data_IF_974901998941
#
_entry.id   IF_974901998941
#
_cell.length_a   1.000
_cell.length_b   1.000
_cell.length_c   1.000
_cell.angle_alpha   90.00
_cell.angle_beta   90.00
_cell.angle_gamma   90.00
#
_symmetry.space_group_name_H-M   'P 1'
#
loop_
_entity.id
_entity.type
_entity.pdbx_description
1 polymer ?
#
# COMPACT_ATOMS: atom_id res chain seq x y z
N UNK A 1 -4.98 2.15 3.61
CA UNK A 1 -3.55 2.60 3.81
C UNK A 1 -2.68 2.06 4.92
N UNK A 2 -1.86 1.36 4.75
CA UNK A 2 -0.99 1.05 5.69
C UNK A 2 0.62 2.05 5.92
N UNK A 3 0.59 2.57 7.08
CA UNK A 3 1.78 3.64 7.56
C UNK A 3 1.98 3.84 9.00
N UNK A 4 2.83 3.75 9.26
CA UNK A 4 3.41 4.03 10.47
C UNK A 4 3.68 5.27 10.80
N UNK A 5 3.88 6.17 9.94
CA UNK A 5 4.10 7.60 10.03
C UNK A 5 2.79 8.82 9.36
N UNK A 6 2.43 9.22 11.05
CA UNK A 6 0.89 9.85 11.09
C UNK A 6 1.07 10.76 9.90
N UNK A 7 1.79 11.65 9.62
CA UNK A 7 1.95 12.81 8.77
C UNK A 7 1.58 11.74 7.03
N UNK A 8 2.29 11.07 6.64
CA UNK A 8 2.01 10.43 5.38
C UNK A 8 0.35 9.71 5.28
N UNK A 9 0.44 8.93 6.42
CA UNK A 9 -0.71 8.30 6.15
C UNK A 9 -2.07 9.17 6.07
N UNK A 10 -2.29 10.63 6.82
CA UNK A 10 -3.17 10.97 6.34
C UNK A 10 -3.25 11.82 5.38
N UNK A 11 -1.80 12.29 4.77
CA UNK A 11 -1.76 12.72 3.60
C UNK A 11 -2.49 11.79 2.36
N UNK A 12 -2.00 10.63 2.21
CA UNK A 12 -2.60 9.77 1.65
C UNK A 12 -4.22 9.36 2.03
N UNK A 13 -4.74 9.27 2.87
CA UNK A 13 -5.80 9.38 2.99
C UNK A 13 -6.68 10.33 2.58
N UNK A 14 -6.31 11.73 2.82
CA UNK A 14 -6.76 12.25 2.53
C UNK A 14 -6.97 12.81 0.70
N UNK A 15 -5.95 12.64 0.11
CA UNK A 15 -5.47 12.49 -1.10
C UNK A 15 -7.04 11.63 -1.96
N UNK A 16 -7.01 10.80 -1.58
CA UNK A 16 -7.85 9.38 -1.98
C UNK A 16 -9.30 9.66 -1.85
N UNK A 17 -9.52 10.05 -0.53
CA UNK A 17 -10.95 10.43 -0.16
C UNK A 17 -11.45 11.57 -0.64
N UNK A 18 -10.09 12.58 -1.35
CA UNK A 18 -10.93 13.45 -2.22
C UNK A 18 -11.54 12.68 -3.32
N UNK A 19 -10.83 12.28 -3.77
CA UNK A 19 -11.26 11.80 -5.34
C UNK A 19 -12.20 10.50 -5.03
N UNK A 20 -12.98 10.58 -4.32
CA UNK A 20 -14.33 9.47 -3.84
C UNK A 20 -13.86 7.96 -3.33
N UNK A 21 -12.87 8.13 -3.24
CA UNK A 21 -12.34 6.84 -2.65
C UNK A 21 -12.41 6.50 -1.24
N UNK A 22 -12.90 5.41 -0.50
CA UNK A 22 -13.40 4.43 0.82
C UNK A 22 -11.90 4.64 1.44
N UNK A 23 -11.07 5.08 2.45
CA UNK A 23 -9.90 5.00 3.12
C UNK A 23 -9.95 4.41 4.68
N UNK A 24 -9.56 3.17 4.45
CA UNK A 24 -9.53 2.57 5.69
C UNK A 24 -7.73 3.15 5.96
N UNK A 25 -7.46 3.33 7.29
CA UNK A 25 -6.08 3.57 7.76
C UNK A 25 -5.48 2.15 8.63
N UNK A 26 -3.93 1.89 8.74
CA UNK A 26 -3.56 0.93 9.72
C UNK A 26 -2.09 1.52 9.75
N UNK A 27 -1.91 1.40 11.17
CA UNK A 27 -0.73 1.90 11.88
C UNK A 27 0.61 1.18 11.08
N UNK A 28 0.10 0.08 11.17
CA UNK A 28 1.68 -0.98 10.70
C UNK A 28 1.26 -2.31 10.40
N UNK A 29 2.19 -2.89 9.64
CA UNK A 29 2.07 -4.46 8.68
C UNK A 29 0.79 -5.15 9.59
N UNK A 30 0.58 -5.65 10.86
CA UNK A 30 0.26 -6.35 11.78
C UNK A 30 -1.36 -6.16 11.76
N UNK A 31 -2.08 -4.37 11.82
CA UNK A 31 -3.25 -3.51 11.81
C UNK A 31 -3.54 -3.96 10.43
N UNK A 32 -2.75 -3.55 9.51
CA UNK A 32 -2.81 -3.89 7.97
C UNK A 32 -3.37 -5.12 7.41
N UNK A 33 -2.43 -6.38 7.96
CA UNK A 33 -2.90 -7.54 7.82
C UNK A 33 -4.45 -7.68 8.60
N UNK A 34 -4.35 -7.64 9.63
CA UNK A 34 -6.01 -7.82 10.06
C UNK A 34 -7.54 -7.01 9.81
N UNK A 35 -6.67 -5.84 9.10
CA UNK A 35 -7.82 -5.22 7.91
C UNK A 35 -8.23 -6.55 7.04
N UNK A 36 -7.05 -6.47 6.32
CA UNK A 36 -7.22 -7.21 4.94
C UNK A 36 -8.16 -8.54 5.56
N UNK A 37 -8.04 -9.14 6.42
CA UNK A 37 -8.59 -10.26 6.53
C UNK A 37 -9.92 -9.96 6.63
N UNK A 38 -10.30 -8.78 7.42
CA UNK A 38 -11.74 -8.96 7.59
C UNK A 38 -12.64 -8.23 7.09
N UNK A 39 -12.29 -7.37 6.50
CA UNK A 39 -13.16 -6.66 5.28
C UNK A 39 -12.30 -6.80 3.95
N UNK A 40 -13.37 -6.47 3.09
CA UNK A 40 -12.84 -6.38 1.64
C UNK A 40 -12.29 -5.01 0.93
N UNK A 41 -11.12 -5.07 0.68
CA UNK A 41 -10.70 -3.91 0.07
C UNK A 41 -10.22 -4.06 -1.96
N UNK A 42 -9.94 -3.16 -2.46
CA UNK A 42 -9.54 -3.09 -4.01
C UNK A 42 -8.78 -2.82 -4.10
N UNK A 43 -7.88 -1.90 -3.15
CA UNK A 43 -5.80 -1.84 -3.25
C UNK A 43 -5.91 -1.86 -1.50
N UNK A 44 -4.38 -1.93 -1.35
CA UNK A 44 -3.90 -1.84 -0.37
C UNK A 44 -2.78 -0.96 -0.53
N UNK A 45 -2.48 0.13 -0.17
CA UNK A 45 -1.07 0.38 -0.07
C UNK A 45 -0.57 0.61 1.08
N UNK A 46 0.80 0.16 1.07
CA UNK A 46 1.54 0.52 2.24
C UNK A 46 3.09 0.35 2.04
N UNK A 47 3.78 1.26 3.39
CA UNK A 47 4.97 1.34 3.22
C UNK A 47 5.38 0.42 3.78
N UNK A 48 6.97 0.30 3.40
CA UNK A 48 8.13 -1.27 3.67
C UNK A 48 7.96 -1.21 5.47
N UNK A 49 8.90 -0.06 5.66
CA UNK A 49 9.28 0.23 7.34
C UNK A 49 8.76 0.69 8.76
N UNK A 50 8.14 -0.85 9.23
CA UNK A 50 6.97 -0.90 10.30
C UNK A 50 7.35 -1.09 11.09
N UNK A 51 6.98 -1.13 12.74
CA UNK A 51 7.16 -1.96 13.95
C UNK A 51 6.10 -3.44 13.67
N UNK A 52 6.59 -4.00 13.86
CA UNK A 52 5.77 -5.54 14.52
C UNK A 52 5.56 -6.40 12.87
N UNK A 53 4.93 -5.90 11.78
CA UNK A 53 5.16 -6.16 10.46
C UNK A 53 5.68 -5.59 9.35
N UNK A 54 6.79 -5.95 8.40
CA UNK A 54 7.37 -5.17 7.91
C UNK A 54 6.08 -5.05 6.57
N UNK A 55 6.06 -4.05 5.70
CA UNK A 55 5.10 -3.72 4.31
C UNK A 55 5.76 -5.28 3.57
N UNK A 56 7.20 -5.82 3.42
CA UNK A 56 7.38 -6.91 2.41
C UNK A 56 6.32 -7.82 3.04
N UNK A 57 6.82 -8.60 4.57
CA UNK A 57 5.91 -9.20 5.26
C UNK A 57 4.51 -9.21 4.48
N UNK A 58 3.81 -7.91 4.83
CA UNK A 58 2.45 -7.89 4.68
C UNK A 58 1.80 -8.24 3.27
N UNK A 59 3.12 -8.15 2.60
CA UNK A 59 2.74 -8.19 1.18
C UNK A 59 2.61 -9.78 0.68
N UNK A 60 3.90 -10.67 1.16
CA UNK A 60 3.85 -11.66 1.34
C UNK A 60 2.91 -12.61 1.83
N UNK A 61 2.21 -12.33 3.12
CA UNK A 61 1.04 -12.90 3.60
C UNK A 61 -0.26 -12.63 2.49
N UNK A 62 -0.43 -11.78 2.12
CA UNK A 62 -1.73 -11.40 0.84
C UNK A 62 -1.15 -12.05 0.07
N UNK A 63 -0.04 -12.52 -0.42
CA UNK A 63 -0.13 -13.46 -1.94
C UNK A 63 -0.47 -14.93 -1.07
N UNK A 64 -0.10 -15.36 0.07
CA UNK A 64 -0.15 -16.65 0.02
C UNK A 64 -1.77 -17.07 0.90
N UNK A 65 -2.73 -16.09 1.06
CA UNK A 65 -3.95 -15.92 1.62
C UNK A 65 -4.63 -16.70 -0.06
N UNK A 66 -5.37 -17.12 0.00
CA UNK A 66 -6.31 -18.08 -1.37
C UNK A 66 -7.53 -16.94 -1.41
N UNK A 67 -7.77 -16.41 -0.74
CA UNK A 67 -8.71 -15.62 -0.79
C UNK A 67 -8.39 -14.01 -0.98
N UNK A 68 -6.75 -13.83 -1.17
CA UNK A 68 -6.38 -12.23 -1.29
C UNK A 68 -4.87 -12.33 -2.18
N UNK A 69 -5.05 -13.48 -3.05
CA UNK A 69 -4.32 -13.70 -4.54
C UNK A 69 -4.12 -12.20 -5.11
N UNK A 70 -5.01 -11.84 -5.34
CA UNK A 70 -5.50 -10.72 -6.50
C UNK A 70 -6.07 -9.86 -6.03
N UNK A 71 -5.80 -9.47 -4.60
CA UNK A 71 -6.02 -7.63 -4.07
C UNK A 71 -4.44 -7.14 -4.84
N UNK A 72 -4.97 -6.30 -5.91
CA UNK A 72 -3.88 -4.75 -5.82
C UNK A 72 -3.24 -4.48 -4.60
N UNK A 73 -1.64 -4.56 -4.39
CA UNK A 73 -0.87 -3.93 -3.35
C UNK A 73 -0.22 -2.99 -4.45
N UNK A 74 -0.02 -1.62 -3.88
CA UNK A 74 1.40 -1.21 -4.38
C UNK A 74 1.93 -0.15 -3.21
N UNK A 75 3.23 -0.64 -3.08
CA UNK A 75 4.17 -0.34 -1.90
C UNK A 75 4.33 1.45 -2.45
N UNK A 76 4.41 1.75 -1.08
CA UNK A 76 4.93 3.64 -1.04
C UNK A 76 5.90 3.73 0.03
N UNK A 77 6.93 4.13 -0.36
CA UNK A 77 8.23 3.53 0.45
C UNK A 77 9.68 4.97 0.08
N UNK A 78 10.43 5.42 1.04
CA UNK A 78 11.45 6.00 0.54
C UNK A 78 12.39 5.41 0.31
N UNK A 79 12.61 4.56 0.44
CA UNK A 79 13.90 3.27 -0.18
C UNK A 79 13.95 3.27 -1.60
N UNK A 80 14.67 4.14 -1.99
CA UNK A 80 14.80 4.18 -3.83
C UNK A 80 15.59 3.27 -4.29
N UNK A 81 16.89 2.41 -4.01
CA UNK A 81 17.47 1.38 -4.57
C UNK A 81 16.69 0.48 -5.58
N UNK A 82 17.32 -0.18 -6.80
CA UNK A 82 16.59 -1.06 -7.41
C UNK A 82 16.39 -2.23 -6.55
N UNK A 83 17.57 -2.42 -5.90
CA UNK A 83 16.92 -3.61 -5.02
C UNK A 83 15.93 -3.54 -3.88
N UNK A 84 15.81 -2.40 -3.36
CA UNK A 84 14.48 -2.54 -2.74
C UNK A 84 12.95 -2.69 -3.31
N UNK A 85 12.92 -2.00 -4.52
CA UNK A 85 12.16 -1.95 -5.87
C UNK A 85 12.15 -3.50 -5.83
N UNK A 86 12.92 -4.36 -6.51
CA UNK A 86 13.03 -5.95 -6.60
C UNK A 86 12.25 -6.87 -5.90
N UNK A 87 12.78 -6.42 -4.42
CA UNK A 87 12.27 -7.34 -3.04
C UNK A 87 10.77 -6.93 -2.97
N UNK A 88 10.14 -5.60 -3.13
CA UNK A 88 8.73 -5.38 -3.17
C UNK A 88 7.88 -6.36 -4.34
N UNK A 89 8.39 -6.12 -5.31
CA UNK A 89 7.96 -6.65 -6.56
C UNK A 89 8.15 -8.42 -6.66
N UNK A 90 9.11 -8.66 -6.29
CA UNK A 90 9.49 -10.22 -5.93
C UNK A 90 8.30 -11.00 -4.72
N UNK A 91 8.10 -10.13 -3.86
CA UNK A 91 7.26 -10.21 -2.73
C UNK A 91 5.37 -10.42 -3.36
N UNK A 92 5.42 -9.75 -4.74
CA UNK A 92 4.04 -9.95 -5.60
C UNK A 92 3.50 -8.49 -4.95
N UNK A 93 4.20 -7.27 -5.03
CA UNK A 93 3.42 -6.17 -4.92
C UNK A 93 3.53 -5.95 -6.34
N UNK A 94 1.98 -4.92 -6.66
CA UNK A 94 1.77 -5.10 -8.39
C UNK A 94 2.57 -3.39 -9.00
N UNK A 95 2.66 -2.50 -7.73
CA UNK A 95 3.83 -1.42 -7.82
C UNK A 95 4.35 -0.92 -6.63
N UNK A 96 5.90 -0.06 -7.27
CA UNK A 96 6.32 0.25 -6.63
C UNK A 96 6.20 1.71 -6.49
N UNK A 97 5.90 2.70 -5.59
CA UNK A 97 6.54 4.02 -5.82
C UNK A 97 7.44 4.82 -4.74
N UNK A 98 8.10 5.17 -4.90
CA UNK A 98 9.28 6.01 -3.67
C UNK A 98 8.44 7.19 -3.93
N UNK A 99 8.93 7.73 -1.75
CA UNK A 99 8.00 8.69 -1.82
C UNK A 99 8.93 9.91 -1.64
N UNK A 100 10.24 9.72 -2.26
CA UNK A 100 10.72 11.09 -2.56
C UNK A 100 10.99 11.48 -4.08
N UNK A 101 9.82 10.79 -5.29
CA UNK A 101 9.12 11.02 -6.31
C UNK A 101 7.86 11.17 -6.01
N UNK A 102 6.95 11.34 -4.84
CA UNK A 102 6.00 11.55 -4.70
C UNK A 102 5.17 12.92 -5.63
N UNK A 103 4.34 12.53 -6.04
CA UNK A 103 3.44 14.12 -6.32
C UNK A 103 2.00 13.09 -6.36
N UNK A 104 1.34 14.34 -5.82
CA UNK A 104 -0.45 14.07 -5.58
C UNK A 104 -1.04 13.15 -6.86
N UNK A 105 -0.89 13.76 -7.86
CA UNK A 105 -1.24 13.52 -8.97
C UNK A 105 -0.52 12.07 -9.75
N UNK A 106 0.69 11.73 -9.39
CA UNK A 106 1.09 10.65 -9.45
C UNK A 106 0.60 9.34 -8.68
N UNK A 107 0.44 9.59 -7.31
CA UNK A 107 -0.04 8.65 -6.90
C UNK A 107 -1.31 8.39 -7.17
N UNK A 108 -2.27 9.23 -7.59
CA UNK A 108 -3.55 9.33 -8.07
C UNK A 108 -4.27 8.00 -9.43
N UNK A 109 -2.86 9.00 -9.98
CA UNK A 109 -2.86 8.06 -11.63
C UNK A 109 -2.15 6.65 -11.26
N UNK A 110 -1.72 6.26 -10.30
CA UNK A 110 -1.23 4.96 -10.54
C UNK A 110 -2.38 4.36 -9.82
N UNK A 111 -3.19 4.76 -8.78
CA UNK A 111 -4.75 4.16 -8.25
C UNK A 111 -5.38 3.80 -9.31
N UNK A 112 -5.70 4.57 -10.29
CA UNK A 112 -6.58 4.71 -11.07
C UNK A 112 -6.13 3.63 -11.95
N UNK A 113 -4.92 3.57 -12.90
CA UNK A 113 -4.52 2.63 -13.13
C UNK A 113 -4.52 0.93 -12.46
N UNK A 114 -4.62 0.82 -11.12
CA UNK A 114 -4.61 -0.25 -10.71
C UNK A 114 -5.97 -1.01 -10.95
N UNK A 115 -6.91 0.10 -10.53
CA UNK A 115 -8.48 -0.52 -9.50
C UNK A 115 -9.72 0.43 -10.20
N UNK A 116 -9.14 1.53 -11.25
CA UNK A 116 -10.13 2.78 -11.69
C UNK A 116 -10.37 3.81 -11.14
N UNK A 117 -11.15 5.01 -11.36
CA UNK A 117 -11.83 5.94 -10.85
C UNK A 117 -12.54 5.28 -9.63
N UNK A 118 -12.88 6.09 -8.92
CA UNK A 118 -13.72 6.08 -7.64
C UNK A 118 -15.04 6.34 -8.15
#
# INVERSE_FOLDING_TARGET
VVDDSLTVRELERKLLSNCGYQVVVAVDGMDGWNAVRTEQFDLVITDIDMPRMDGIELVSLIRQAPNLQSLPVMIVSYKDREEDRQRGLDAGADYYFTKSSFHDESLLQAVTDLIGAA
#
